data_IF_957859708412
#
_entry.id   IF_957859708412
#
_cell.length_a   1.000
_cell.length_b   1.000
_cell.length_c   1.000
_cell.angle_alpha   90.00
_cell.angle_beta   90.00
_cell.angle_gamma   90.00
#
_symmetry.space_group_name_H-M   'P 1'
#
loop_
_entity.id
_entity.type
_entity.pdbx_description
1 polymer ?
#
# COMPACT_ATOMS: atom_id res chain seq x y z
N UNK A 1 -9.25 -21.88 37.52
CA UNK A 1 -9.44 -20.96 36.69
C UNK A 1 -7.77 -20.78 36.12
N UNK A 2 -6.45 -21.27 36.45
CA UNK A 2 -5.41 -21.29 35.61
C UNK A 2 -5.18 -23.00 35.12
N UNK A 3 -5.77 -23.82 35.86
CA UNK A 3 -5.33 -25.09 35.46
C UNK A 3 -6.22 -25.47 33.93
N UNK A 4 -7.02 -24.37 33.73
CA UNK A 4 -8.12 -24.88 32.35
C UNK A 4 -7.66 -23.91 31.20
N UNK A 5 -6.65 -22.77 31.65
CA UNK A 5 -5.82 -21.84 30.58
C UNK A 5 -5.00 -22.48 30.24
N UNK A 6 -3.85 -23.34 31.07
CA UNK A 6 -2.82 -24.03 30.71
C UNK A 6 -3.00 -25.13 30.21
N UNK A 7 -4.03 -25.74 30.41
CA UNK A 7 -4.75 -27.03 29.85
C UNK A 7 -5.04 -26.26 28.25
N UNK A 8 -5.74 -25.40 28.35
CA UNK A 8 -6.56 -25.09 26.94
C UNK A 8 -5.10 -24.46 25.77
N UNK A 9 -3.91 -23.72 26.43
CA UNK A 9 -2.82 -23.89 25.48
C UNK A 9 -1.85 -24.90 24.80
N UNK A 10 -1.97 -26.09 26.17
CA UNK A 10 -1.00 -27.14 25.22
C UNK A 10 -1.77 -28.02 24.41
N UNK A 11 -3.67 -27.58 24.26
CA UNK A 11 -4.30 -28.87 23.44
C UNK A 11 -3.80 -27.61 22.18
N UNK A 12 -4.07 -26.54 22.08
CA UNK A 12 -3.76 -25.26 21.50
C UNK A 12 -2.72 -25.72 20.45
N UNK A 13 -1.28 -25.82 21.21
CA UNK A 13 0.26 -26.24 21.02
C UNK A 13 0.10 -28.08 19.97
N UNK A 14 -0.49 -29.19 21.05
CA UNK A 14 -0.99 -30.24 20.08
C UNK A 14 -1.51 -29.96 18.49
N UNK A 15 -2.49 -29.47 18.68
CA UNK A 15 -3.78 -28.63 17.69
C UNK A 15 -2.65 -28.54 16.25
N UNK A 16 -1.86 -27.25 16.45
CA UNK A 16 -0.92 -26.57 15.81
C UNK A 16 0.43 -27.57 15.53
N UNK A 17 0.98 -28.98 16.23
CA UNK A 17 1.76 -30.06 16.29
C UNK A 17 1.31 -30.93 14.92
N UNK A 18 0.08 -31.51 15.23
CA UNK A 18 -0.80 -32.64 15.28
C UNK A 18 -1.49 -31.85 13.92
N UNK A 19 -2.11 -30.75 13.45
CA UNK A 19 -2.79 -30.32 12.42
C UNK A 19 -4.26 -30.38 12.87
N UNK A 20 -4.58 -31.71 13.81
CA UNK A 20 -5.73 -31.58 14.31
C UNK A 20 -6.13 -31.95 15.60
N UNK A 21 -7.30 -32.10 16.57
CA UNK A 21 -7.44 -32.19 17.84
C UNK A 21 -8.76 -33.25 17.40
N UNK A 22 -8.74 -34.28 18.76
CA UNK A 22 -9.21 -35.36 19.15
C UNK A 22 -9.81 -34.99 20.45
N UNK A 23 -11.28 -35.48 20.75
CA UNK A 23 -12.03 -35.81 22.38
C UNK A 23 -10.77 -36.42 22.85
N UNK A 24 -10.42 -37.54 22.48
CA UNK A 24 -9.48 -38.13 23.14
C UNK A 24 -8.10 -36.73 23.78
N UNK A 25 -7.96 -36.46 22.91
CA UNK A 25 -6.87 -35.54 23.35
C UNK A 25 -7.20 -34.56 24.39
N UNK A 26 -8.67 -33.90 24.37
CA UNK A 26 -9.23 -33.82 24.89
C UNK A 26 -9.09 -34.24 26.36
N UNK A 27 -9.53 -35.03 26.52
CA UNK A 27 -9.54 -36.12 27.59
C UNK A 27 -8.58 -36.45 28.16
N UNK A 28 -7.85 -36.87 27.56
CA UNK A 28 -6.18 -37.14 28.37
C UNK A 28 -6.13 -35.91 29.23
N UNK A 29 -5.67 -35.06 28.28
CA UNK A 29 -4.95 -33.69 28.91
C UNK A 29 -5.66 -33.06 30.36
N UNK A 30 -7.50 -33.53 30.20
CA UNK A 30 -8.37 -32.99 31.65
C UNK A 30 -7.76 -34.22 32.35
N UNK A 31 -7.89 -35.25 32.23
CA UNK A 31 -7.26 -36.26 33.28
C UNK A 31 -6.30 -36.15 33.73
N UNK A 32 -4.97 -35.26 33.25
CA UNK A 32 -4.00 -34.82 33.64
C UNK A 32 -4.14 -34.19 34.47
N UNK A 33 -4.85 -32.78 34.51
CA UNK A 33 -5.20 -31.59 34.89
C UNK A 33 -6.13 -31.60 35.95
N UNK A 34 -7.00 -32.99 36.42
CA UNK A 34 -7.72 -33.24 36.79
C UNK A 34 -9.36 -32.22 37.23
N UNK A 35 -9.41 -32.06 35.96
CA UNK A 35 -10.63 -30.97 35.08
C UNK A 35 -11.57 -31.75 35.56
N UNK A 36 -13.60 -31.28 36.27
CA UNK A 36 -14.46 -31.27 35.93
C UNK A 36 -15.03 -31.26 34.83
N UNK A 37 -16.12 -32.51 34.80
CA UNK A 37 -16.96 -32.15 33.54
C UNK A 37 -17.29 -31.07 33.20
N UNK A 38 -17.76 -29.94 34.02
CA UNK A 38 -18.06 -28.44 33.11
C UNK A 38 -17.13 -27.61 33.01
N UNK A 39 -15.47 -27.99 33.67
CA UNK A 39 -14.68 -27.52 33.10
C UNK A 39 -14.13 -27.78 32.04
N UNK A 40 -14.28 -29.26 31.06
CA UNK A 40 -14.26 -29.89 29.99
C UNK A 40 -14.92 -29.30 28.63
N UNK A 41 -16.02 -28.86 29.12
CA UNK A 41 -17.44 -28.49 28.45
C UNK A 41 -16.85 -26.48 28.20
N UNK A 42 -16.35 -26.08 29.21
CA UNK A 42 -16.31 -24.69 28.76
C UNK A 42 -14.81 -24.34 28.08
N UNK A 43 -13.82 -26.03 28.08
CA UNK A 43 -12.68 -25.98 27.51
C UNK A 43 -13.00 -26.45 26.11
N UNK A 44 -14.28 -26.97 25.93
CA UNK A 44 -14.06 -27.63 24.43
C UNK A 44 -14.98 -26.32 23.30
N UNK A 45 -15.60 -25.77 23.91
CA UNK A 45 -16.77 -24.42 24.17
C UNK A 45 -15.40 -23.27 23.66
N UNK A 46 -14.56 -23.08 24.96
CA UNK A 46 -13.16 -22.21 24.66
C UNK A 46 -12.29 -22.72 22.99
N UNK A 47 -12.48 -23.92 22.97
CA UNK A 47 -11.42 -24.70 21.69
C UNK A 47 -12.53 -23.90 20.07
N UNK A 48 -13.59 -24.61 20.11
CA UNK A 48 -14.42 -24.60 19.14
C UNK A 48 -14.77 -22.67 18.66
N UNK A 49 -15.12 -21.74 19.87
CA UNK A 49 -14.63 -20.54 19.68
C UNK A 49 -13.46 -20.26 18.69
N UNK A 50 -12.14 -20.38 19.57
CA UNK A 50 -10.99 -20.43 18.10
C UNK A 50 -11.14 -20.76 16.92
N UNK A 51 -12.05 -21.67 16.33
CA UNK A 51 -12.21 -22.01 15.01
C UNK A 51 -11.28 -23.46 14.90
N UNK A 52 -11.08 -24.52 16.24
CA UNK A 52 -10.44 -25.58 16.12
C UNK A 52 -11.39 -26.68 16.32
N UNK A 53 -11.31 -27.49 15.19
CA UNK A 53 -12.57 -28.81 15.20
C UNK A 53 -11.74 -29.84 16.23
N UNK A 54 -12.99 -30.00 16.64
CA UNK A 54 -12.83 -31.20 17.50
C UNK A 54 -13.36 -32.44 16.89
N UNK A 55 -12.54 -33.53 16.67
CA UNK A 55 -13.06 -34.79 16.07
C UNK A 55 -12.85 -35.94 16.91
N UNK A 56 -14.10 -36.35 16.48
CA UNK A 56 -14.55 -37.67 17.25
C UNK A 56 -13.38 -39.00 17.38
N UNK A 57 -12.77 -39.02 16.35
CA UNK A 57 -11.57 -39.83 16.05
C UNK A 57 -10.51 -39.27 14.93
N UNK A 58 -9.31 -39.45 15.05
CA UNK A 58 -8.30 -39.03 14.16
C UNK A 58 -8.93 -39.17 12.90
N UNK A 59 -8.85 -38.15 11.79
CA UNK A 59 -9.18 -38.26 10.80
C UNK A 59 -7.92 -39.09 9.57
N UNK A 60 -8.46 -40.11 9.06
CA UNK A 60 -7.72 -40.91 8.50
C UNK A 60 -7.17 -40.10 7.07
N UNK A 61 -6.04 -40.20 6.75
CA UNK A 61 -5.66 -39.80 5.72
C UNK A 61 -6.38 -39.71 3.99
N UNK A 62 -7.60 -40.39 3.66
CA UNK A 62 -7.83 -40.32 3.10
C UNK A 62 -9.33 -39.53 3.02
N UNK A 63 -9.30 -39.11 4.02
CA UNK A 63 -11.05 -38.28 4.32
C UNK A 63 -10.02 -36.37 4.45
N UNK A 64 -8.97 -36.28 3.86
CA UNK A 64 -8.36 -35.27 3.06
C UNK A 64 -8.79 -34.93 1.78
N UNK A 65 -9.72 -35.72 1.42
CA UNK A 65 -10.36 -35.42 -0.31
C UNK A 65 -10.85 -34.47 -0.44
N UNK A 66 -11.34 -33.27 0.50
CA UNK A 66 -11.41 -32.16 0.39
C UNK A 66 -10.43 -31.15 -0.26
N UNK A 67 -9.44 -31.43 -0.21
CA UNK A 67 -8.15 -30.91 -0.58
C UNK A 67 -7.64 -31.69 -1.43
N UNK A 68 -8.01 -32.20 -3.21
CA UNK A 68 -7.53 -32.95 -3.92
C UNK A 68 -6.75 -31.14 -4.43
N UNK A 69 -6.54 -30.21 -4.66
CA UNK A 69 -6.14 -29.21 -5.02
C UNK A 69 -4.81 -28.76 -4.20
N UNK A 70 -4.53 -28.97 -3.35
CA UNK A 70 -3.82 -29.19 -2.41
C UNK A 70 -2.11 -30.02 -2.47
N UNK A 71 -2.97 -31.80 -2.92
CA UNK A 71 -2.18 -32.37 -3.09
C UNK A 71 -1.34 -32.61 -4.54
N UNK A 72 -1.97 -31.68 -5.73
CA UNK A 72 -1.39 -31.38 -7.18
C UNK A 72 -0.66 -30.43 -7.24
N UNK A 73 -0.64 -29.05 -6.13
CA UNK A 73 -0.19 -28.25 -6.05
C UNK A 73 1.25 -28.10 -5.58
N UNK A 74 2.27 -27.90 -6.26
CA UNK A 74 3.60 -27.27 -5.62
C UNK A 74 3.64 -26.07 -5.07
N UNK A 75 3.35 -25.49 -4.19
CA UNK A 75 3.65 -24.29 -3.47
C UNK A 75 4.77 -23.86 -2.89
N UNK A 76 5.91 -24.96 -3.06
CA UNK A 76 7.04 -24.49 -2.68
C UNK A 76 7.93 -24.18 -4.19
N UNK A 77 7.74 -24.60 -4.76
CA UNK A 77 8.05 -23.88 -6.51
C UNK A 77 7.30 -22.60 -6.74
N UNK A 78 5.80 -22.08 -5.90
CA UNK A 78 5.47 -20.79 -5.89
C UNK A 78 5.84 -19.67 -5.46
N UNK A 79 6.30 -20.03 -4.11
CA UNK A 79 7.22 -19.66 -2.93
C UNK A 79 8.25 -19.27 -3.56
N UNK A 80 9.18 -20.09 -3.84
CA UNK A 80 10.52 -19.94 -4.48
C UNK A 80 10.47 -18.85 -5.41
N UNK A 81 9.81 -19.02 -6.65
CA UNK A 81 9.21 -18.57 -7.45
C UNK A 81 9.05 -16.82 -7.47
N UNK A 82 7.84 -16.45 -6.20
CA UNK A 82 7.56 -15.19 -5.66
C UNK A 82 9.21 -14.40 -4.96
N UNK A 83 9.87 -15.39 -3.97
CA UNK A 83 10.79 -14.83 -3.66
C UNK A 83 11.97 -14.44 -4.51
N UNK A 84 11.92 -15.29 -5.58
CA UNK A 84 13.28 -14.99 -6.60
C UNK A 84 12.75 -13.30 -7.77
N UNK A 85 11.55 -12.99 -7.24
CA UNK A 85 11.25 -12.20 -8.09
C UNK A 85 10.69 -10.61 -7.51
N UNK A 86 10.43 -10.86 -5.90
CA UNK A 86 10.59 -10.09 -5.16
C UNK A 86 11.24 -10.28 -3.69
N UNK A 87 12.38 -10.20 -3.52
CA UNK A 87 13.05 -10.54 -2.20
C UNK A 87 12.66 -10.02 -1.03
N UNK A 88 12.24 -8.92 -0.56
CA UNK A 88 11.84 -8.71 0.56
C UNK A 88 10.46 -9.37 0.50
N UNK A 89 9.79 -9.91 0.08
CA UNK A 89 8.24 -10.40 0.80
C UNK A 89 9.00 -12.22 1.31
N UNK A 90 10.30 -12.43 1.23
CA UNK A 90 10.73 -13.77 1.49
C UNK A 90 10.61 -13.80 3.35
N UNK A 91 10.18 -13.12 3.96
CA UNK A 91 10.11 -13.07 5.54
C UNK A 91 8.22 -13.34 5.63
N UNK A 92 7.72 -13.11 4.95
CA UNK A 92 6.14 -13.11 4.41
C UNK A 92 5.51 -14.33 4.16
N UNK A 93 6.74 -14.93 3.12
CA UNK A 93 6.20 -16.35 2.28
C UNK A 93 6.81 -16.91 3.26
N UNK A 94 8.08 -17.07 4.23
CA UNK A 94 8.79 -17.97 4.55
C UNK A 94 7.55 -18.59 6.01
N UNK A 95 7.01 -17.01 6.91
CA UNK A 95 5.66 -16.94 8.03
C UNK A 95 4.50 -18.33 6.86
N UNK A 96 3.78 -17.66 5.57
CA UNK A 96 3.24 -18.75 5.07
C UNK A 96 3.05 -20.05 5.27
N UNK A 97 4.73 -20.21 4.64
CA UNK A 97 4.84 -21.51 4.63
C UNK A 97 4.56 -22.56 5.66
N UNK A 98 5.46 -21.51 6.73
CA UNK A 98 5.00 -22.58 8.52
C UNK A 98 3.59 -22.83 8.51
N UNK A 99 2.30 -21.85 8.23
CA UNK A 99 0.91 -21.84 8.81
C UNK A 99 0.44 -23.27 8.37
N UNK A 100 0.19 -24.09 9.40
CA UNK A 100 -0.28 -25.23 9.60
C UNK A 100 -1.29 -25.51 8.19
N UNK A 101 -1.70 -26.55 7.60
CA UNK A 101 -2.47 -27.09 6.61
C UNK A 101 -3.94 -26.71 7.21
N UNK A 102 -5.45 -26.67 6.61
CA UNK A 102 -6.29 -26.66 6.59
C UNK A 102 -6.99 -28.31 7.20
N UNK A 103 -7.30 -28.10 8.34
CA UNK A 103 -8.22 -29.82 8.47
C UNK A 103 -9.86 -29.68 7.61
N UNK A 104 -10.26 -31.05 7.59
CA UNK A 104 -11.30 -31.72 6.59
C UNK A 104 -12.42 -31.12 7.61
N UNK A 105 -13.19 -30.73 6.67
CA UNK A 105 -14.85 -29.42 7.08
C UNK A 105 -13.86 -28.62 7.91
N UNK A 106 -13.08 -28.31 8.06
CA UNK A 106 -12.97 -26.90 8.84
C UNK A 106 -13.16 -25.90 8.63
N UNK A 107 -13.34 -25.65 7.00
CA UNK A 107 -13.59 -23.88 6.27
C UNK A 107 -15.07 -24.07 6.24
N UNK A 108 -15.95 -24.97 6.19
CA UNK A 108 -18.03 -25.07 6.38
C UNK A 108 -17.82 -24.72 7.89
N UNK A 109 -16.93 -25.17 8.80
CA UNK A 109 -17.26 -24.94 10.05
C UNK A 109 -17.12 -23.31 10.76
N UNK A 110 -15.70 -23.06 10.05
CA UNK A 110 -15.05 -21.20 10.30
C UNK A 110 -16.00 -20.38 9.31
N UNK A 111 -16.56 -20.71 8.64
CA UNK A 111 -17.47 -19.85 7.93
C UNK A 111 -18.73 -19.21 8.20
N UNK A 112 -18.88 -20.53 9.34
CA UNK A 112 -20.41 -20.39 9.98
C UNK A 112 -20.14 -19.39 10.97
N UNK A 113 -19.08 -19.82 11.70
CA UNK A 113 -18.77 -19.28 12.97
C UNK A 113 -18.14 -18.08 12.73
N UNK A 114 -17.63 -17.36 11.45
CA UNK A 114 -17.59 -16.16 10.87
C UNK A 114 -18.51 -14.98 10.76
N UNK A 115 -20.08 -15.91 10.05
CA UNK A 115 -20.97 -15.09 10.35
C UNK A 115 -21.84 -15.02 11.65
N UNK A 116 -21.06 -15.32 12.48
CA UNK A 116 -21.55 -15.59 14.10
C UNK A 116 -20.72 -14.54 14.44
N UNK A 117 -19.57 -14.31 14.12
CA UNK A 117 -18.97 -12.71 14.71
C UNK A 117 -17.81 -13.44 14.91
N UNK A 118 -17.42 -14.52 15.04
CA UNK A 118 -15.79 -14.79 15.86
C UNK A 118 -15.12 -14.58 15.26
N UNK A 119 -14.28 -13.76 15.70
CA UNK A 119 -12.77 -13.20 15.48
C UNK A 119 -12.18 -14.36 14.88
N UNK A 120 -11.73 -14.98 15.96
CA UNK A 120 -10.49 -16.17 15.44
C UNK A 120 -10.89 -17.33 14.38
N UNK A 121 -12.25 -17.60 14.42
CA UNK A 121 -12.48 -17.54 13.41
C UNK A 121 -12.06 -17.31 11.97
N UNK A 122 -12.35 -16.00 12.00
CA UNK A 122 -12.25 -15.21 11.14
C UNK A 122 -10.48 -14.81 10.22
N UNK A 123 -9.54 -15.02 11.87
CA UNK A 123 -8.45 -15.15 11.75
C UNK A 123 -7.90 -16.22 11.37
N UNK A 124 -8.16 -17.14 10.90
CA UNK A 124 -8.28 -18.98 11.01
C UNK A 124 -8.17 -18.63 9.41
N UNK A 125 -9.71 -18.73 8.73
CA UNK A 125 -9.78 -18.56 7.50
C UNK A 125 -9.08 -17.90 6.86
N UNK A 126 -8.85 -16.61 7.05
CA UNK A 126 -7.62 -15.57 6.60
C UNK A 126 -6.38 -16.69 6.53
N UNK A 127 -5.89 -17.11 7.41
CA UNK A 127 -4.55 -18.16 7.08
C UNK A 127 -4.84 -18.91 6.13
N UNK A 128 -5.67 -19.84 6.36
CA UNK A 128 -5.59 -20.73 5.65
C UNK A 128 -5.82 -20.75 3.70
N UNK A 129 -6.16 -19.56 3.53
CA UNK A 129 -6.31 -18.91 2.26
C UNK A 129 -5.31 -18.04 1.50
N UNK A 130 -3.98 -17.90 2.62
CA UNK A 130 -3.47 -16.80 2.33
C UNK A 130 -1.99 -17.56 0.93
N UNK A 131 -2.21 -19.06 0.92
CA UNK A 131 -1.53 -19.53 0.04
C UNK A 131 -2.44 -19.48 -1.28
N UNK A 132 -3.33 -19.37 -1.66
CA UNK A 132 -4.03 -19.23 -3.00
C UNK A 132 -4.07 -18.41 -3.45
N UNK A 133 -4.39 -16.74 -2.07
CA UNK A 133 -3.72 -15.50 -2.38
C UNK A 133 -2.36 -15.60 -3.39
N UNK A 134 -1.30 -15.69 -2.70
CA UNK A 134 -0.19 -15.87 -3.26
C UNK A 134 0.04 -16.48 -4.59
N UNK A 135 -0.77 -17.71 -5.24
CA UNK A 135 -0.88 -18.62 -6.30
C UNK A 135 -1.86 -17.43 -7.20
N UNK A 136 -2.70 -17.00 -6.66
CA UNK A 136 -3.44 -15.80 -7.49
C UNK A 136 -2.73 -14.89 -8.24
N UNK A 137 -2.41 -14.31 -6.94
CA UNK A 137 -1.31 -12.94 -7.41
C UNK A 137 -0.04 -13.35 -8.16
N UNK A 138 0.67 -14.34 -8.32
CA UNK A 138 1.49 -14.49 -9.15
C UNK A 138 1.44 -14.78 -10.43
N UNK A 139 0.13 -15.66 -10.38
CA UNK A 139 -0.35 -16.00 -11.99
C UNK A 139 -1.02 -14.81 -12.34
N UNK A 140 -1.60 -13.58 -11.73
CA UNK A 140 -2.01 -12.53 -11.83
C UNK A 140 -0.92 -11.56 -12.55
N UNK A 141 0.13 -11.63 -11.46
CA UNK A 141 1.35 -10.88 -11.78
C UNK A 141 2.03 -10.87 -13.33
N UNK A 142 2.22 -12.24 -13.04
CA UNK A 142 2.94 -13.08 -15.14
C UNK A 142 1.63 -12.48 -16.17
N UNK A 143 0.61 -12.59 -15.98
CA UNK A 143 -0.45 -12.31 -17.07
C UNK A 143 -0.18 -11.39 -17.57
N UNK A 144 -0.29 -10.22 -16.33
CA UNK A 144 -0.39 -8.73 -16.79
C UNK A 144 0.38 -8.09 -16.33
N UNK A 145 1.37 -8.29 -16.16
CA UNK A 145 3.08 -7.40 -16.29
C UNK A 145 2.77 -6.54 -14.82
N UNK A 146 2.08 -7.14 -13.58
CA UNK A 146 2.14 -6.41 -11.89
C UNK A 146 3.02 -6.92 -11.77
N UNK A 147 3.46 -5.57 -10.76
CA UNK A 147 4.18 -5.71 -9.60
C UNK A 147 4.33 -6.90 -8.81
N UNK A 148 4.90 -7.69 -8.65
CA UNK A 148 4.41 -8.85 -7.45
C UNK A 148 3.99 -8.45 -6.30
N UNK A 149 4.89 -7.43 -5.85
CA UNK A 149 5.04 -7.13 -4.23
C UNK A 149 3.69 -6.61 -3.92
N UNK A 150 2.97 -5.67 -5.10
CA UNK A 150 1.95 -5.07 -5.11
C UNK A 150 0.63 -6.09 -5.44
N UNK A 151 0.83 -7.21 -6.37
CA UNK A 151 -0.34 -7.91 -6.72
C UNK A 151 -0.72 -8.99 -5.11
N UNK A 152 0.45 -8.86 -4.34
CA UNK A 152 0.73 -9.92 -3.37
C UNK A 152 -0.32 -9.16 -2.05
N UNK A 153 -0.11 -8.13 -1.97
CA UNK A 153 -0.94 -7.06 -1.50
C UNK A 153 -2.05 -6.44 -1.72
N UNK A 154 -2.29 -6.70 -2.33
CA UNK A 154 -3.83 -6.04 -2.94
C UNK A 154 -4.89 -7.46 -3.28
N UNK A 155 -4.02 -8.58 -3.20
CA UNK A 155 -4.50 -10.28 -3.00
C UNK A 155 -4.93 -10.47 -1.78
N UNK A 156 -4.19 -10.02 -0.68
CA UNK A 156 -3.70 -9.98 1.04
C UNK A 156 -5.65 -9.01 0.99
N UNK A 157 -5.41 -8.23 0.73
CA UNK A 157 -6.63 -7.22 1.43
C UNK A 157 -7.92 -7.79 0.43
N UNK A 158 -8.45 -8.22 -0.90
CA UNK A 158 -8.86 -8.84 -1.39
C UNK A 158 -9.57 -10.04 -0.75
N UNK A 159 -8.43 -10.96 -0.07
CA UNK A 159 -9.01 -12.19 0.71
C UNK A 159 -9.35 -11.34 2.06
N UNK A 160 -9.49 -10.86 2.89
CA UNK A 160 -9.86 -10.20 3.99
C UNK A 160 -11.07 -9.51 3.56
N UNK A 161 -11.44 -8.72 2.55
CA UNK A 161 -12.84 -8.36 2.12
C UNK A 161 -14.04 -9.67 1.92
N UNK A 162 -13.48 -10.30 0.91
CA UNK A 162 -13.94 -11.73 1.31
C UNK A 162 -14.65 -12.23 1.93
N UNK A 163 -13.64 -12.90 3.12
CA UNK A 163 -14.47 -13.58 3.99
C UNK A 163 -14.67 -12.19 4.91
N UNK A 164 -15.09 -11.39 5.08
CA UNK A 164 -15.51 -9.97 5.83
C UNK A 164 -17.34 -10.14 4.72
N UNK A 165 -17.32 -11.03 3.71
CA UNK A 165 -18.56 -9.83 3.05
C UNK A 165 -19.05 -11.71 2.62
N UNK A 166 -18.69 -12.56 3.20
CA UNK A 166 -19.14 -13.99 2.50
C UNK A 166 -20.57 -14.52 3.21
N UNK A 167 -21.47 -14.78 2.87
CA UNK A 167 -22.52 -15.61 3.19
C UNK A 167 -22.70 -17.05 2.67
N UNK A 168 -22.77 -17.97 4.39
CA UNK A 168 -22.59 -19.15 3.84
C UNK A 168 -23.53 -19.76 3.23
N UNK A 169 -24.65 -18.46 3.34
CA UNK A 169 -26.35 -19.51 2.80
C UNK A 169 -26.49 -19.32 1.11
N UNK A 170 -25.67 -18.23 0.61
CA UNK A 170 -25.78 -18.01 -0.83
C UNK A 170 -25.01 -18.42 -1.58
N UNK A 171 -23.57 -18.90 -1.20
CA UNK A 171 -22.54 -19.69 -1.99
C UNK A 171 -22.05 -21.19 -1.69
N UNK A 172 -21.95 -21.93 -2.52
CA UNK A 172 -21.50 -22.96 -2.20
C UNK A 172 -20.22 -23.52 -1.75
N UNK A 173 -19.39 -22.52 -1.99
CA UNK A 173 -17.75 -22.83 -1.96
C UNK A 173 -17.06 -21.45 -1.73
N UNK A 174 -16.63 -21.66 -0.56
CA UNK A 174 -16.07 -20.24 -0.28
C UNK A 174 -14.82 -19.60 -0.83
N UNK A 175 -13.91 -21.31 -1.53
CA UNK A 175 -12.61 -20.59 -2.35
C UNK A 175 -12.98 -20.25 -3.35
N UNK A 176 -14.15 -20.77 -4.33
CA UNK A 176 -14.78 -19.65 -5.63
C UNK A 176 -15.05 -18.33 -5.29
N UNK A 177 -15.39 -17.88 -4.40
CA UNK A 177 -16.17 -16.58 -4.05
C UNK A 177 -14.84 -15.60 -3.41
N UNK A 178 -13.95 -16.17 -2.86
CA UNK A 178 -12.45 -15.43 -2.46
C UNK A 178 -11.48 -15.41 -3.32
N UNK A 179 -11.99 -16.56 -4.64
CA UNK A 179 -10.97 -16.12 -5.66
C UNK A 179 -11.35 -14.85 -6.24
N UNK A 180 -12.70 -14.89 -6.38
CA UNK A 180 -13.07 -13.78 -6.93
C UNK A 180 -12.78 -12.42 -6.40
N UNK A 181 -12.94 -12.27 -5.66
CA UNK A 181 -12.40 -10.94 -5.11
C UNK A 181 -11.44 -10.92 -4.92
N UNK A 182 -10.15 -11.88 -5.11
CA UNK A 182 -8.57 -11.74 -5.08
C UNK A 182 -8.68 -10.88 -6.33
N UNK A 183 -9.34 -11.88 -7.41
CA UNK A 183 -9.19 -11.24 -8.51
C UNK A 183 -9.45 -9.79 -8.91
N UNK A 184 -10.63 -9.68 -8.64
CA UNK A 184 -11.06 -8.48 -8.86
C UNK A 184 -9.78 -6.89 -8.28
N UNK A 185 -10.13 -7.42 -6.75
CA UNK A 185 -8.94 -6.30 -6.24
C UNK A 185 -7.53 -6.29 -6.78
N UNK A 186 -6.74 -7.17 -7.03
CA UNK A 186 -5.48 -7.23 -7.97
C UNK A 186 -6.06 -5.95 -9.13
N UNK A 187 -6.76 -6.94 -9.48
CA UNK A 187 -6.96 -5.64 -11.23
C UNK A 187 -7.81 -4.10 -10.87
N UNK A 188 -8.32 -4.04 -10.01
CA UNK A 188 -8.62 -2.49 -9.62
C UNK A 188 -7.35 -1.76 -8.73
N UNK A 189 -6.33 -2.53 -8.23
CA UNK A 189 -5.56 -1.65 -6.90
C UNK A 189 -4.08 -1.39 -8.12
N UNK A 190 -3.36 -2.97 -8.91
CA UNK A 190 -2.72 -3.11 -9.33
C UNK A 190 -2.30 -2.28 -10.77
N UNK A 191 -1.39 -1.81 -11.21
CA UNK A 191 -1.00 -1.12 -12.56
C UNK A 191 -0.03 -2.18 -13.03
N UNK A 192 -0.17 -1.92 -14.44
CA UNK A 192 0.96 -2.83 -14.70
C UNK A 192 2.43 -2.36 -15.13
N UNK A 193 3.26 -2.73 -14.89
CA UNK A 193 4.80 -1.73 -14.65
C UNK A 193 5.07 -1.21 -15.69
N UNK A 194 4.84 -1.28 -16.87
CA UNK A 194 4.92 -0.41 -17.97
C UNK A 194 3.74 1.55 -18.04
N UNK A 195 2.93 1.20 -16.76
CA UNK A 195 2.27 2.20 -16.79
C UNK A 195 2.53 3.23 -15.92
N UNK A 196 2.73 4.60 -15.95
CA UNK A 196 3.29 5.59 -14.51
C UNK A 196 2.24 6.18 -14.07
N UNK A 197 1.09 6.28 -14.99
CA UNK A 197 0.30 7.07 -14.19
C UNK A 197 -1.51 6.15 -13.45
N UNK A 198 -1.83 6.17 -12.45
CA UNK A 198 -3.16 6.04 -12.01
C UNK A 198 -4.44 6.47 -12.85
N UNK A 199 -5.26 5.40 -13.59
CA UNK A 199 -6.24 5.33 -14.03
C UNK A 199 -7.32 5.09 -13.20
N UNK A 200 -8.63 5.41 -13.40
CA UNK A 200 -9.65 4.73 -12.41
C UNK A 200 -9.65 3.52 -13.11
N UNK A 201 -10.23 2.41 -12.36
CA UNK A 201 -10.39 0.87 -12.61
C UNK A 201 -11.38 0.54 -14.11
N UNK A 202 -12.67 1.61 -13.86
CA UNK A 202 -13.25 1.28 -15.33
C UNK A 202 -12.91 2.19 -16.82
N UNK A 203 -11.61 3.13 -16.63
CA UNK A 203 -10.79 2.95 -17.63
C UNK A 203 -9.94 2.03 -17.97
N UNK A 204 -9.09 1.93 -17.14
CA UNK A 204 -8.42 0.30 -16.74
C UNK A 204 -8.74 -0.59 -17.33
N UNK A 205 -10.05 -1.08 -17.55
CA UNK A 205 -11.15 -2.42 -17.90
C UNK A 205 -10.93 -2.26 -19.62
N UNK A 206 -11.18 -0.97 -19.79
CA UNK A 206 -11.18 -0.71 -21.58
C UNK A 206 -9.97 -0.58 -22.23
N UNK A 207 -8.84 -0.30 -21.40
CA UNK A 207 -7.54 0.40 -21.87
C UNK A 207 -6.72 -0.52 -22.30
N UNK A 208 -6.51 -1.83 -20.99
CA UNK A 208 -5.70 -2.52 -20.61
C UNK A 208 -6.00 -3.54 -22.00
N UNK A 209 -6.87 -4.52 -22.27
CA UNK A 209 -7.19 -5.10 -23.17
C UNK A 209 -7.57 -4.39 -24.96
N UNK A 210 -7.18 -3.35 -24.72
CA UNK A 210 -7.74 -2.17 -25.90
C UNK A 210 -5.63 -2.43 -26.60
N UNK A 211 -5.28 -2.54 -25.18
CA UNK A 211 -3.13 -2.17 -25.82
C UNK A 211 -3.06 -3.33 -26.17
N UNK A 212 -3.67 -5.16 -24.88
CA UNK A 212 -3.27 -6.39 -25.44
C UNK A 212 -3.52 -6.82 -27.15
N UNK A 213 -4.38 -5.71 -27.43
CA UNK A 213 -5.06 -6.51 -28.74
C UNK A 213 -4.11 -5.62 -29.77
N UNK A 214 -3.47 -4.37 -29.33
CA UNK A 214 -3.17 -3.88 -30.21
C UNK A 214 -1.39 -4.36 -30.31
N UNK A 215 -0.99 -5.56 -29.16
CA UNK A 215 0.35 -5.97 -29.14
C UNK A 215 0.34 -7.27 -29.93
N UNK A 216 -0.81 -7.90 -30.04
CA UNK A 216 -1.32 -9.34 -30.93
C UNK A 216 -1.84 -8.99 -32.26
N UNK A 217 -1.97 -7.06 -32.65
CA UNK A 217 -2.51 -7.20 -33.81
C UNK A 217 -1.69 -6.66 -34.93
N UNK A 218 -1.60 -7.85 -36.24
CA UNK A 218 -0.87 -7.95 -37.30
C UNK A 218 -1.66 -8.08 -38.62
N UNK A 219 -1.68 -6.53 -39.42
CA UNK A 219 -2.18 -6.04 -40.43
C UNK A 219 -0.71 -5.89 -41.91
N UNK A 220 -1.13 -6.81 -43.27
CA UNK A 220 -0.37 -6.20 -43.69
C UNK A 220 -0.32 -4.46 -44.38
N UNK A 221 -1.62 -3.79 -43.92
CA UNK A 221 -1.57 -2.29 -44.43
C UNK A 221 -1.33 -1.29 -42.93
N UNK A 222 -0.75 -2.01 -41.77
CA UNK A 222 -0.03 -0.62 -40.95
C UNK A 222 1.33 -0.19 -41.30
N UNK A 223 0.91 1.43 -41.26
CA UNK A 223 1.78 1.68 -41.16
C UNK A 223 2.60 2.08 -40.33
N UNK A 224 3.94 2.00 -39.62
CA UNK A 224 4.41 2.11 -38.14
C UNK A 224 3.99 3.32 -37.86
N UNK A 225 3.75 3.45 -36.69
CA UNK A 225 3.35 4.55 -35.86
C UNK A 225 2.10 5.61 -36.33
N UNK A 226 1.43 4.53 -36.85
CA UNK A 226 -0.20 5.13 -37.28
C UNK A 226 -1.03 4.21 -36.32
N UNK A 227 -2.14 4.47 -35.85
CA UNK A 227 -3.16 3.73 -35.22
C UNK A 227 -4.04 2.71 -36.26
N UNK A 228 -3.94 1.90 -36.59
CA UNK A 228 -4.79 0.62 -37.33
C UNK A 228 -6.34 1.07 -37.56
N UNK A 229 -6.96 1.49 -38.09
CA UNK A 229 -8.23 1.89 -37.92
C UNK A 229 -9.84 0.42 -37.90
N UNK A 230 -9.12 -0.46 -38.27
CA UNK A 230 -9.67 -2.21 -39.14
C UNK A 230 -9.32 -2.66 -37.01
N UNK A 231 -8.25 -1.83 -36.15
CA UNK A 231 -7.64 -2.24 -34.88
C UNK A 231 -8.65 -1.87 -34.44
N UNK A 232 -9.22 -0.28 -34.27
CA UNK A 232 -9.88 0.73 -33.39
C UNK A 232 -11.49 -0.07 -33.68
N UNK A 233 -11.47 -0.21 -34.67
CA UNK A 233 -13.54 -0.74 -34.86
C UNK A 233 -13.52 -2.15 -34.25
N UNK A 234 -12.03 -3.03 -34.35
CA UNK A 234 -12.20 -4.01 -33.64
C UNK A 234 -12.60 -4.37 -31.77
N UNK A 235 -11.73 -3.38 -31.37
CA UNK A 235 -11.84 -2.30 -30.45
C UNK A 235 -13.04 -2.22 -29.91
N UNK A 236 -13.63 -1.32 -30.70
CA UNK A 236 -14.85 -0.62 -30.46
C UNK A 236 -16.03 -1.50 -30.54
N UNK A 237 -16.20 -2.82 -31.23
CA UNK A 237 -17.12 -3.64 -31.28
C UNK A 237 -16.95 -4.71 -30.29
N UNK A 238 -16.21 -5.34 -30.20
CA UNK A 238 -15.44 -6.00 -28.78
C UNK A 238 -15.59 -5.95 -27.51
N UNK A 239 -15.72 -4.04 -27.28
CA UNK A 239 -16.17 -3.52 -25.80
C UNK A 239 -17.02 -3.15 -25.86
N UNK A 240 -18.01 -2.95 -27.00
CA UNK A 240 -19.45 -2.36 -26.75
C UNK A 240 -18.77 -1.00 -26.80
N UNK A 241 -17.95 -0.23 -27.16
CA UNK A 241 -17.56 1.00 -27.22
C UNK A 241 -17.85 2.18 -28.22
N UNK A 242 -18.04 3.31 -28.88
CA UNK A 242 -17.82 4.22 -29.32
C UNK A 242 -16.46 4.22 -30.19
N UNK A 243 -16.09 4.14 -32.07
CA UNK A 243 -14.69 4.16 -32.13
C UNK A 243 -13.95 5.05 -31.74
N UNK A 244 -14.41 6.36 -31.70
CA UNK A 244 -13.64 7.76 -30.82
C UNK A 244 -13.47 7.08 -29.59
N UNK A 245 -13.95 6.54 -28.57
CA UNK A 245 -13.78 5.98 -27.37
C UNK A 245 -12.68 4.78 -27.28
N UNK A 246 -12.82 3.82 -28.28
CA UNK A 246 -11.50 2.81 -28.35
C UNK A 246 -10.13 3.64 -29.20
N UNK A 247 -10.15 5.02 -29.66
CA UNK A 247 -9.39 5.61 -30.45
C UNK A 247 -8.16 5.77 -29.35
N UNK A 248 -9.29 6.83 -28.37
CA UNK A 248 -8.61 7.51 -27.36
C UNK A 248 -8.27 6.70 -26.38
N UNK A 249 -8.59 5.51 -25.69
CA UNK A 249 -8.51 4.26 -24.76
C UNK A 249 -6.77 3.70 -25.65
N UNK A 250 -6.82 3.32 -26.53
CA UNK A 250 -5.34 2.82 -27.36
C UNK A 250 -4.32 3.48 -27.57
N UNK A 251 -4.81 4.94 -28.07
CA UNK A 251 -3.82 6.34 -28.14
C UNK A 251 -3.09 6.26 -26.39
N UNK A 252 -4.26 6.25 -25.68
CA UNK A 252 -3.35 6.44 -24.50
C UNK A 252 -2.50 5.53 -23.86
N UNK A 253 -2.88 4.24 -24.13
CA UNK A 253 -2.20 2.92 -23.43
C UNK A 253 -0.82 2.74 -24.03
N UNK A 254 -0.79 3.15 -25.64
CA UNK A 254 0.30 3.17 -26.53
C UNK A 254 1.15 4.49 -25.94
N UNK A 255 0.72 5.89 -25.52
CA UNK A 255 1.48 6.53 -25.03
C UNK A 255 1.96 6.58 -23.27
N UNK A 256 1.64 5.83 -22.80
CA UNK A 256 1.88 5.38 -21.36
C UNK A 256 2.82 4.14 -21.80
N UNK A 257 3.13 2.65 -22.61
CA UNK A 257 3.95 2.14 -23.00
C UNK A 257 5.01 2.03 -23.52
N UNK A 258 5.27 3.09 -24.91
CA UNK A 258 6.00 3.48 -26.20
C UNK A 258 6.80 4.64 -26.08
N UNK A 259 5.87 5.46 -25.18
CA UNK A 259 6.85 6.89 -25.14
C UNK A 259 7.22 7.20 -24.27
N UNK A 260 7.95 6.55 -23.41
CA UNK A 260 9.06 6.90 -22.22
C UNK A 260 10.41 7.76 -22.78
N UNK A 261 10.79 8.22 -22.78
CA UNK A 261 11.74 9.50 -22.73
C UNK A 261 12.59 9.15 -21.47
N UNK A 262 13.62 8.02 -21.13
CA UNK A 262 14.46 7.93 -20.19
C UNK A 262 15.19 9.20 -19.83
N UNK A 263 15.59 10.07 -19.05
CA UNK A 263 16.40 10.84 -18.78
C UNK A 263 17.50 11.06 -19.24
N UNK A 264 18.44 9.72 -19.17
CA UNK A 264 19.39 9.13 -19.67
C UNK A 264 19.20 9.13 -21.32
N UNK A 265 18.38 8.89 -21.75
CA UNK A 265 18.21 9.15 -23.66
C UNK A 265 18.03 10.39 -24.13
N UNK A 266 17.55 11.44 -23.51
CA UNK A 266 17.83 12.88 -23.33
C UNK A 266 19.16 13.36 -23.43
N UNK A 267 20.18 12.97 -22.64
CA UNK A 267 21.05 13.18 -22.79
C UNK A 267 22.18 12.63 -23.39
N UNK A 268 21.89 11.07 -23.78
CA UNK A 268 23.50 10.34 -24.96
C UNK A 268 22.52 10.55 -26.15
N UNK A 269 21.93 10.97 -26.45
CA UNK A 269 21.24 10.98 -27.70
C UNK A 269 21.97 11.47 -28.79
N UNK A 270 23.48 12.20 -29.35
CA UNK A 270 23.90 13.44 -29.50
C UNK A 270 25.42 13.04 -30.06
N UNK A 271 25.93 11.60 -29.82
CA UNK A 271 26.95 11.21 -30.79
C UNK A 271 27.78 11.94 -29.92
N UNK A 272 27.99 12.80 -28.74
CA UNK A 272 29.13 13.20 -27.86
C UNK A 272 30.03 11.98 -27.22
N UNK A 273 31.33 11.71 -27.48
CA UNK A 273 31.95 10.35 -26.82
C UNK A 273 31.91 10.88 -25.04
N UNK A 274 31.10 12.57 -24.44
CA UNK A 274 31.15 12.48 -23.36
C UNK A 274 29.51 12.68 -22.97
N UNK A 275 29.08 12.16 -22.03
CA UNK A 275 27.70 12.20 -21.46
C UNK A 275 27.48 13.87 -21.33
N UNK A 276 26.78 14.72 -21.77
CA UNK A 276 26.29 15.99 -21.15
C UNK A 276 25.99 15.84 -19.81
N UNK A 277 26.89 16.80 -18.55
CA UNK A 277 26.85 16.65 -17.46
C UNK A 277 25.15 17.18 -17.39
N UNK A 278 24.48 16.53 -15.74
CA UNK A 278 23.34 16.63 -16.01
C UNK A 278 22.63 18.18 -15.23
N UNK A 279 21.71 18.84 -15.71
CA UNK A 279 21.47 19.59 -15.62
C UNK A 279 21.07 20.16 -13.94
N UNK A 280 22.02 20.79 -13.42
CA UNK A 280 22.33 20.70 -11.63
C UNK A 280 20.43 21.33 -11.16
N UNK A 281 19.58 21.88 -11.71
CA UNK A 281 18.31 22.05 -11.33
C UNK A 281 17.89 21.33 -11.58
N UNK A 282 18.03 19.54 -12.52
CA UNK A 282 17.53 18.62 -12.10
C UNK A 282 17.88 17.77 -11.16
N UNK A 283 18.77 18.05 -10.50
CA UNK A 283 19.26 16.99 -9.28
C UNK A 283 18.49 18.41 -8.53
N UNK A 284 17.47 17.84 -7.55
CA UNK A 284 17.06 18.43 -6.64
C UNK A 284 17.43 17.74 -5.20
N UNK A 285 18.58 18.33 -5.09
CA UNK A 285 19.80 17.95 -3.87
C UNK A 285 18.55 17.85 -2.48
N UNK A 286 18.36 17.37 -1.77
CA UNK A 286 18.11 16.92 -0.03
C UNK A 286 18.03 18.54 0.75
N UNK A 287 19.19 19.02 -0.16
CA UNK A 287 19.88 20.44 0.54
C UNK A 287 18.43 21.75 0.03
N UNK A 288 18.26 21.43 -0.65
CA UNK A 288 16.98 22.66 -1.22
C UNK A 288 15.71 22.34 -0.40
N UNK A 289 15.56 21.68 0.11
CA UNK A 289 14.53 21.09 0.83
C UNK A 289 14.82 21.57 2.62
N UNK A 290 15.99 21.32 3.03
CA UNK A 290 16.76 21.64 4.24
C UNK A 290 16.23 23.31 4.49
N UNK A 291 16.96 24.12 3.34
CA UNK A 291 17.20 25.07 3.07
C UNK A 291 15.88 25.45 3.36
N UNK A 292 14.62 25.44 2.17
CA UNK A 292 13.28 26.27 2.52
C UNK A 292 13.05 25.75 3.64
N UNK A 293 12.77 24.44 4.81
CA UNK A 293 12.70 24.39 6.04
C UNK A 293 13.17 25.58 6.36
N UNK A 294 14.25 25.94 7.14
CA UNK A 294 15.80 26.28 7.47
C UNK A 294 15.08 27.86 7.47
N UNK A 295 14.79 28.36 6.23
CA UNK A 295 14.25 30.07 5.48
C UNK A 295 12.73 30.27 6.21
N UNK A 296 11.91 28.83 6.29
CA UNK A 296 11.09 29.19 7.34
C UNK A 296 11.12 29.08 8.71
N UNK A 297 11.80 28.45 8.67
CA UNK A 297 12.08 28.52 10.83
C UNK A 297 12.60 29.65 10.82
N UNK A 298 13.19 30.13 10.33
CA UNK A 298 13.75 31.65 10.37
C UNK A 298 12.97 32.82 10.30
N UNK A 299 12.42 32.74 8.93
CA UNK A 299 11.44 34.09 9.15
C UNK A 299 10.06 33.49 10.49
N UNK A 300 10.18 32.40 10.75
CA UNK A 300 9.20 32.24 12.04
C UNK A 300 9.43 32.97 13.36
N UNK A 301 10.47 32.45 13.27
CA UNK A 301 11.71 32.82 14.35
C UNK A 301 11.60 34.72 14.50
N UNK A 302 11.75 35.24 13.72
CA UNK A 302 11.86 36.65 13.32
C UNK A 302 10.67 37.23 13.65
N UNK A 303 9.49 37.16 13.00
CA UNK A 303 8.16 37.17 12.92
C UNK A 303 7.84 37.67 14.82
N UNK A 304 8.48 36.31 15.81
CA UNK A 304 7.95 36.08 16.99
C UNK A 304 9.21 37.01 17.65
N UNK A 305 9.67 37.25 17.35
CA UNK A 305 11.17 38.32 17.56
C UNK A 305 10.42 39.87 16.91
N UNK A 306 9.91 40.31 16.63
CA UNK A 306 9.55 41.62 15.99
C UNK A 306 7.51 41.62 16.78
N UNK A 307 7.16 40.81 17.15
CA UNK A 307 6.05 41.01 18.05
C UNK A 307 6.41 41.03 19.58
N UNK A 308 7.57 41.41 19.69
CA UNK A 308 7.99 41.93 20.74
C UNK A 308 7.88 43.26 21.02
N UNK A 309 8.34 43.51 19.55
CA UNK A 309 8.59 45.33 19.66
C UNK A 309 7.31 45.69 20.10
N UNK A 310 7.15 47.42 19.60
CA UNK A 310 5.73 48.14 19.68
C UNK A 310 5.11 47.69 17.82
N UNK A 311 3.82 47.96 17.69
CA UNK A 311 3.44 48.22 16.20
C UNK A 311 4.33 49.05 15.32
N UNK A 312 4.75 49.97 15.85
CA UNK A 312 4.93 51.23 15.12
C UNK A 312 6.44 50.81 14.89
N UNK A 313 7.18 50.01 15.99
CA UNK A 313 8.26 49.95 16.04
C UNK A 313 8.84 48.87 14.87
N UNK A 314 7.93 47.86 14.78
CA UNK A 314 7.73 46.31 14.25
C UNK A 314 7.71 47.04 12.79
N UNK A 315 7.09 47.91 12.21
CA UNK A 315 6.17 48.06 11.07
C UNK A 315 7.81 48.68 10.54
N UNK A 316 8.16 49.86 11.04
CA UNK A 316 9.26 50.83 10.13
C UNK A 316 10.76 49.28 10.09
N UNK A 317 10.99 48.47 10.76
CA UNK A 317 11.70 47.21 10.47
C UNK A 317 11.39 46.28 9.16
N UNK A 318 10.20 45.98 9.50
CA UNK A 318 9.68 45.59 8.30
C UNK A 318 9.58 46.47 6.70
N UNK A 319 9.49 47.88 6.93
CA UNK A 319 9.51 48.33 5.56
C UNK A 319 10.66 48.82 4.98
N UNK A 320 11.70 49.11 6.28
CA UNK A 320 13.32 49.30 5.99
C UNK A 320 13.65 47.81 5.68
N UNK A 321 13.26 46.60 5.96
CA UNK A 321 14.46 45.44 5.47
C UNK A 321 13.75 44.98 4.22
N UNK A 322 12.53 45.35 3.60
CA UNK A 322 11.44 44.56 2.91
C UNK A 322 11.07 43.04 3.28
N UNK A 323 10.78 42.98 4.76
CA UNK A 323 10.55 41.64 4.80
C UNK A 323 9.02 40.66 4.53
N UNK A 324 8.34 42.22 3.92
CA UNK A 324 7.09 41.58 3.39
C UNK A 324 7.14 41.39 1.74
N UNK A 325 7.40 42.17 1.43
CA UNK A 325 7.56 42.77 -0.12
C UNK A 325 8.89 42.50 -1.33
N UNK A 326 9.64 42.35 -0.39
CA UNK A 326 11.61 42.09 -0.69
C UNK A 326 12.04 43.33 -1.59
N UNK A 327 11.39 44.34 -0.86
CA UNK A 327 11.96 46.03 -1.33
C UNK A 327 11.77 46.82 -0.39
N UNK A 328 13.10 46.48 0.47
CA UNK A 328 13.86 47.88 1.26
C UNK A 328 13.35 49.35 1.12
N UNK A 329 12.63 50.18 1.78
CA UNK A 329 12.08 51.36 1.54
C UNK A 329 13.49 51.61 2.23
N UNK A 330 13.65 53.56 1.77
CA UNK A 330 14.73 54.24 2.45
C UNK A 330 14.22 54.72 3.35
N UNK A 331 15.15 55.85 4.10
CA UNK A 331 14.40 56.52 5.55
C UNK A 331 13.38 57.48 5.48
N UNK A 332 13.71 58.09 3.79
CA UNK A 332 12.96 59.19 3.72
C UNK A 332 11.57 58.49 3.06
N UNK A 333 11.15 57.62 2.23
CA UNK A 333 10.01 56.75 2.52
C UNK A 333 9.23 56.51 3.01
N UNK A 334 9.84 55.89 4.49
CA UNK A 334 9.31 55.45 5.34
C UNK A 334 9.01 56.93 6.49
N UNK A 335 9.39 57.54 6.22
CA UNK A 335 9.06 58.69 6.62
C UNK A 335 8.00 60.00 6.28
N UNK A 336 8.05 59.63 4.89
CA UNK A 336 6.61 59.94 3.80
C UNK A 336 5.69 58.85 4.66
N UNK A 337 5.47 57.97 4.59
CA UNK A 337 4.61 57.32 4.86
C UNK A 337 3.92 57.46 6.29
N UNK A 338 4.88 57.80 7.23
CA UNK A 338 4.37 57.82 8.91
C UNK A 338 3.90 59.49 8.97
N UNK A 339 4.64 60.26 8.11
CA UNK A 339 4.43 61.63 7.99
C UNK A 339 5.38 62.69 8.95
N UNK A 340 6.29 61.72 9.32
CA UNK A 340 7.85 62.50 10.64
C UNK A 340 9.22 62.31 9.58
N UNK A 341 10.29 63.52 9.85
CA UNK A 341 11.09 63.54 9.28
C UNK A 341 12.10 61.84 9.41
N UNK A 342 12.86 61.91 8.69
CA UNK A 342 13.56 61.07 8.62
C UNK A 342 14.97 60.76 9.92
N UNK A 343 15.52 61.33 10.18
CA UNK A 343 15.84 61.61 11.37
C UNK A 343 14.91 60.81 12.24
N UNK A 344 13.66 61.12 12.68
CA UNK A 344 12.85 60.75 13.41
C UNK A 344 12.48 58.91 13.49
N UNK A 345 12.18 58.28 11.89
CA UNK A 345 12.33 56.80 11.60
C UNK A 345 13.74 56.48 12.05
N UNK A 346 14.81 57.15 12.05
CA UNK A 346 16.37 56.57 12.13
C UNK A 346 16.75 56.13 13.94
N UNK A 347 15.99 57.24 14.52
CA UNK A 347 15.78 56.80 16.07
C UNK A 347 14.66 55.87 16.27
N UNK A 348 13.59 55.87 15.91
CA UNK A 348 12.55 54.40 15.96
C UNK A 348 13.49 53.22 15.62
N UNK A 349 13.86 52.80 14.38
CA UNK A 349 15.06 51.82 14.09
C UNK A 349 16.12 51.74 14.63
N UNK A 350 16.90 52.58 15.13
CA UNK A 350 17.81 52.19 16.28
C UNK A 350 17.60 51.75 17.67
N UNK A 351 16.48 52.23 18.08
CA UNK A 351 15.75 51.53 19.78
C UNK A 351 15.13 50.24 19.13
N UNK A 352 14.04 49.94 18.08
CA UNK A 352 14.35 48.72 17.60
C UNK A 352 15.15 47.76 17.56
N UNK A 353 16.02 47.81 16.83
CA UNK A 353 17.37 47.11 16.89
C UNK A 353 17.94 46.86 18.07
N UNK A 354 18.19 48.00 19.00
CA UNK A 354 18.57 47.65 20.42
C UNK A 354 17.58 46.82 21.22
N UNK A 355 16.41 47.18 20.81
CA UNK A 355 15.34 45.96 21.89
C UNK A 355 15.66 44.62 21.25
N UNK A 356 15.59 43.95 19.99
CA UNK A 356 15.73 42.80 19.44
C UNK A 356 17.24 42.36 19.79
N UNK A 357 18.52 43.03 19.91
CA UNK A 357 20.18 42.99 19.99
C UNK A 357 20.16 42.20 21.54
N UNK A 358 18.83 42.59 22.20
CA UNK A 358 19.02 42.04 23.95
C UNK A 358 19.24 40.89 23.95
N UNK A 359 20.25 40.36 24.79
CA UNK A 359 20.86 38.79 24.51
C UNK A 359 19.52 37.76 25.21
N UNK A 360 18.62 37.85 25.78
CA UNK A 360 17.54 37.12 25.82
C UNK A 360 16.43 37.30 24.22
N UNK A 361 17.04 37.79 23.60
CA UNK A 361 15.97 37.94 22.33
C UNK A 361 16.59 37.32 21.38
N UNK A 362 17.51 38.01 21.58
CA UNK A 362 19.15 37.59 19.89
C UNK A 362 19.54 36.00 20.06
N UNK A 363 19.68 35.38 21.17
CA UNK A 363 20.07 33.97 21.55
C UNK A 363 19.19 33.00 20.52
N UNK A 364 17.88 33.43 20.71
CA UNK A 364 16.71 32.26 19.84
C UNK A 364 16.85 32.77 18.14
N UNK A 365 17.59 33.59 17.55
CA UNK A 365 18.04 34.02 16.55
C UNK A 365 19.55 33.90 16.06
N UNK A 366 20.15 33.17 16.89
CA UNK A 366 21.72 32.57 16.61
C UNK A 366 21.68 31.11 16.45
N UNK A 367 20.59 30.82 16.78
CA UNK A 367 20.35 29.29 15.95
C UNK A 367 20.79 29.43 14.96
N UNK A 368 20.24 30.57 13.65
CA UNK A 368 19.88 30.32 12.30
C UNK A 368 20.79 31.22 11.49
N UNK A 369 22.19 31.11 12.20
CA UNK A 369 23.28 31.88 11.86
C UNK A 369 24.38 30.75 11.37
#
# INVERSE_FOLDING_TARGET
MPKVVDCQKQLIAKSEEKGFLTFDDIMDLSDTYSLSVSEVDQLSEALEIRGIIIYETAPSGKDTDCFEDYSRIDYDAIFNEIISLSPELEYIVDLIRKLPPPQYGEISTLTAQVAAGNTFARERLILIHLRIALKIALSMAKSHQYDIADAVSAGFVGLVIAVDRFDPDGFSAFQSYASLWIQQNINRECNPIWMEYYFPAHYKEKMLPAYERYLNHWCGDCVPGSICETLVSEIADNLNISFGEASEYLTTAIKQAENHLYLSDCFEGSGCEDPLPWPQELIQTDDLLLEKVATSMARNALLNALSSLTPREADVIRLRTGFDDDRPLTLEDVGAIYGVTRERIRQIEAKALRRLGHPSKAKKLKDFW
#
